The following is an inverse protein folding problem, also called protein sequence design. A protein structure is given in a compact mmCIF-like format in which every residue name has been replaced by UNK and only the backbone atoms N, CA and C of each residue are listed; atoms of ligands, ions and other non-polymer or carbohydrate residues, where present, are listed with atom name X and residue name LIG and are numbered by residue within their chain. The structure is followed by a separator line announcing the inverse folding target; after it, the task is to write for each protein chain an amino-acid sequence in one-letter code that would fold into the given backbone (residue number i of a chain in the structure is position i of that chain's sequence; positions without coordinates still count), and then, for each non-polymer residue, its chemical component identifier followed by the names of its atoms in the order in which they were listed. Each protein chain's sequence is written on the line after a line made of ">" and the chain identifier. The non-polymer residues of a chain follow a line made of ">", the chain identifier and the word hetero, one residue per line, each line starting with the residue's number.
data_IF_950561447113
#
_entry.id   IF_950561447113
#
_cell.length_a   1.000
_cell.length_b   1.000
_cell.length_c   1.000
_cell.angle_alpha   90.00
_cell.angle_beta   90.00
_cell.angle_gamma   90.00
#
_symmetry.space_group_name_H-M   'P 1'
#
loop_
_entity.id
_entity.type
_entity.pdbx_description
1 polymer ?
#
# COMPACT_ATOMS: atom_id res chain seq x y z
N UNK A 1 5.63 7.22 17.23
CA UNK A 1 6.17 8.37 16.25
C UNK A 1 5.30 8.91 15.11
N UNK A 2 5.11 9.90 14.57
CA UNK A 2 4.73 9.78 13.59
C UNK A 2 5.40 10.53 12.47
N UNK A 3 5.89 9.81 11.26
CA UNK A 3 6.87 10.09 10.28
C UNK A 3 6.79 11.33 10.21
N UNK A 4 7.64 12.32 10.65
CA UNK A 4 7.65 13.92 10.28
C UNK A 4 8.44 14.53 9.16
N UNK A 5 8.21 14.97 8.22
CA UNK A 5 9.14 15.78 7.19
C UNK A 5 10.04 16.61 7.58
N UNK A 6 11.12 16.21 7.23
CA UNK A 6 12.34 17.01 7.48
C UNK A 6 12.24 18.47 6.65
N UNK A 7 11.77 18.78 5.26
CA UNK A 7 11.79 19.62 5.36
C UNK A 7 10.17 20.14 4.78
N UNK A 8 9.38 20.63 5.88
CA UNK A 8 8.21 20.85 6.03
C UNK A 8 7.78 22.00 4.64
N UNK A 9 8.59 22.74 4.61
CA UNK A 9 7.92 23.70 3.38
C UNK A 9 8.27 22.93 1.65
N UNK A 10 8.72 22.55 1.89
CA UNK A 10 8.80 21.48 0.60
C UNK A 10 7.66 20.43 0.39
N UNK A 11 7.50 19.68 1.48
CA UNK A 11 6.55 19.00 1.65
C UNK A 11 4.88 19.44 1.33
N UNK A 12 5.07 20.78 1.81
CA UNK A 12 3.67 21.48 1.66
C UNK A 12 3.44 21.90 0.21
N UNK A 13 4.82 22.35 -0.43
CA UNK A 13 4.48 22.38 -1.77
C UNK A 13 4.49 21.65 -2.79
N UNK A 14 5.04 20.46 -2.07
CA UNK A 14 4.47 18.93 -2.96
C UNK A 14 3.37 18.62 -2.75
N UNK A 15 2.71 18.92 -1.66
CA UNK A 15 0.84 18.89 -1.14
C UNK A 15 0.01 19.26 -1.69
N UNK A 16 0.17 20.40 -2.02
CA UNK A 16 -0.53 21.86 -3.16
C UNK A 16 -0.55 20.76 -4.20
N UNK A 17 0.54 20.72 -4.89
CA UNK A 17 0.38 20.12 -6.39
C UNK A 17 -0.13 18.89 -6.68
N UNK A 18 -0.06 17.98 -5.53
CA UNK A 18 -0.64 16.34 -5.88
C UNK A 18 -2.39 16.65 -5.54
N UNK A 19 -2.51 17.50 -4.62
CA UNK A 19 -3.89 17.58 -3.91
C UNK A 19 -4.94 18.44 -5.19
N UNK A 20 -4.19 19.31 -5.86
CA UNK A 20 -4.83 20.23 -7.07
C UNK A 20 -5.15 18.69 -8.02
N UNK A 21 -4.12 17.68 -8.59
CA UNK A 21 -4.15 17.08 -9.49
C UNK A 21 -4.81 15.91 -9.24
N UNK A 22 -5.08 15.89 -7.87
CA UNK A 22 -5.65 14.51 -7.39
C UNK A 22 -6.70 15.00 -6.28
N UNK A 23 -7.61 15.37 -6.45
CA UNK A 23 -9.00 16.28 -5.15
C UNK A 23 -9.25 14.97 -4.48
N UNK A 24 -9.75 14.12 -4.58
CA UNK A 24 -10.25 13.12 -3.94
C UNK A 24 -9.36 12.41 -3.70
N UNK A 25 -9.68 11.87 -1.76
CA UNK A 25 -8.51 11.66 -1.17
C UNK A 25 -8.49 10.07 -1.25
N UNK A 26 -7.58 9.80 -1.75
CA UNK A 26 -7.06 7.74 -1.70
C UNK A 26 -5.98 7.81 -1.22
N UNK A 27 -5.99 6.30 -1.12
CA UNK A 27 -4.13 5.99 -0.21
C UNK A 27 -3.47 5.96 -1.74
N UNK A 28 -3.32 5.94 -2.83
CA UNK A 28 -2.95 6.28 -4.04
C UNK A 28 -2.13 7.65 -4.22
N UNK A 29 -2.96 8.74 -3.70
CA UNK A 29 -2.72 10.38 -3.93
C UNK A 29 -2.01 10.49 -2.78
N UNK A 30 -2.14 9.40 -1.35
CA UNK A 30 -1.26 9.72 -0.27
C UNK A 30 -0.14 9.24 -0.40
N UNK A 31 0.14 7.98 -1.34
CA UNK A 31 1.65 7.26 -1.82
C UNK A 31 2.40 8.37 -2.93
N UNK A 32 1.44 8.66 -3.93
CA UNK A 32 2.20 9.85 -4.99
C UNK A 32 2.50 10.85 -3.67
N UNK A 33 2.36 11.47 -3.06
CA UNK A 33 2.48 12.89 -2.03
C UNK A 33 4.19 12.80 -1.41
N UNK A 34 4.39 11.22 -1.35
CA UNK A 34 5.25 10.75 -0.24
C UNK A 34 6.65 10.66 -1.58
N UNK A 35 5.84 9.91 -2.74
CA UNK A 35 7.09 9.33 -3.19
C UNK A 35 7.81 10.65 -4.04
N UNK A 36 7.28 11.55 -4.39
CA UNK A 36 7.77 12.96 -5.00
C UNK A 36 8.42 13.59 -4.14
N UNK A 37 7.65 13.97 -2.98
CA UNK A 37 8.18 14.54 -1.49
C UNK A 37 10.01 13.72 -1.67
N UNK A 38 9.91 12.78 -1.51
CA UNK A 38 10.99 11.84 -1.47
C UNK A 38 12.53 12.02 -2.08
N UNK A 39 11.71 12.04 -3.79
CA UNK A 39 12.41 12.25 -4.93
C UNK A 39 13.09 14.22 -5.27
N UNK A 40 11.86 14.93 -4.46
CA UNK A 40 12.31 16.20 -4.73
C UNK A 40 13.54 16.46 -3.77
N UNK A 41 12.83 15.77 -2.43
CA UNK A 41 14.09 15.71 -1.29
C UNK A 41 15.83 15.77 -1.61
N UNK A 42 15.65 13.95 -2.54
CA UNK A 42 17.06 13.73 -2.76
C UNK A 42 17.60 14.72 -3.76
N UNK A 43 16.93 15.05 -4.87
CA UNK A 43 17.17 16.34 -5.54
C UNK A 43 17.73 17.48 -4.92
N UNK A 44 17.42 17.91 -3.77
CA UNK A 44 17.88 19.28 -3.26
C UNK A 44 18.25 19.00 -2.18
N UNK A 45 18.64 17.71 -1.55
CA UNK A 45 20.04 17.44 -0.28
C UNK A 45 21.06 16.53 -0.74
N UNK A 46 20.72 16.07 -1.80
CA UNK A 46 21.45 14.66 -2.20
C UNK A 46 21.32 13.37 -1.39
N UNK A 47 20.10 13.64 -0.78
CA UNK A 47 19.95 12.40 0.38
C UNK A 47 18.58 11.68 0.53
N UNK A 48 18.42 10.55 1.06
CA UNK A 48 17.58 9.32 1.28
C UNK A 48 16.83 9.52 2.58
N UNK A 49 17.25 10.68 3.58
CA UNK A 49 16.76 10.79 4.77
C UNK A 49 15.69 11.83 4.98
N UNK A 50 14.43 12.16 3.78
CA UNK A 50 13.62 12.81 3.72
C UNK A 50 12.53 13.36 5.30
N UNK A 51 12.65 12.08 6.12
CA UNK A 51 11.56 12.08 7.27
C UNK A 51 12.55 11.95 8.81
N UNK A 52 12.24 12.37 9.29
CA UNK A 52 12.82 11.76 10.98
C UNK A 52 12.06 10.81 11.64
N UNK A 53 12.90 9.85 11.94
CA UNK A 53 12.93 8.47 12.74
C UNK A 53 13.24 7.65 12.45
N UNK A 54 12.80 6.00 12.96
CA UNK A 54 13.29 5.31 12.47
C UNK A 54 12.65 4.63 11.45
N UNK A 55 13.36 4.39 10.45
CA UNK A 55 12.87 3.41 8.96
C UNK A 55 12.86 2.21 9.31
N UNK A 56 12.07 1.52 10.06
CA UNK A 56 11.78 0.21 10.53
C UNK A 56 10.94 -0.36 9.25
N UNK A 57 11.86 -1.26 8.64
CA UNK A 57 11.76 -2.21 7.17
C UNK A 57 10.57 -3.13 7.30
N UNK A 58 10.14 -3.99 8.56
CA UNK A 58 9.59 -4.84 8.59
C UNK A 58 8.20 -4.77 9.08
N UNK A 59 7.78 -3.53 8.89
CA UNK A 59 6.78 -2.86 9.78
C UNK A 59 5.87 -1.91 9.04
N UNK A 60 4.54 -1.54 8.95
CA UNK A 60 3.74 -0.74 8.18
C UNK A 60 3.58 -0.71 6.58
N UNK A 61 4.02 0.74 6.07
CA UNK A 61 3.70 0.46 4.77
C UNK A 61 5.07 -0.02 4.45
N UNK A 62 6.26 -0.02 4.89
CA UNK A 62 7.88 -0.45 3.98
C UNK A 62 7.78 -1.97 4.10
N UNK A 63 7.21 -2.44 5.07
CA UNK A 63 6.42 -4.27 4.96
C UNK A 63 5.38 -4.04 4.06
N UNK A 64 4.17 -3.53 3.43
CA UNK A 64 3.29 -3.56 2.79
C UNK A 64 3.83 -4.05 1.64
N UNK A 65 5.04 -2.53 0.93
CA UNK A 65 5.65 -2.66 -0.30
C UNK A 65 6.67 -3.96 -0.38
N UNK A 66 7.24 -4.25 0.41
CA UNK A 66 8.28 -5.69 0.48
C UNK A 66 7.43 -7.03 0.23
N UNK A 67 5.83 -7.16 0.86
CA UNK A 67 5.35 -8.21 0.35
C UNK A 67 4.40 -8.27 -0.57
N UNK A 68 4.57 -7.06 -1.64
CA UNK A 68 4.48 -7.47 -3.49
C UNK A 68 2.51 -7.33 -3.67
N UNK A 69 2.11 -6.99 -3.57
CA UNK A 69 0.41 -6.99 -3.29
C UNK A 69 0.30 -6.82 -4.69
N UNK A 70 -0.72 -8.21 -5.37
CA UNK A 70 -1.22 -8.59 -6.50
C UNK A 70 -2.64 -8.97 -6.35
N UNK A 71 -3.25 -8.93 -7.22
CA UNK A 71 -4.89 -9.37 -7.40
C UNK A 71 -4.79 -11.07 -7.59
N UNK A 72 -5.48 -11.75 -7.94
CA UNK A 72 -5.83 -13.54 -8.19
C UNK A 72 -5.15 -13.55 -9.14
N UNK A 73 -5.29 -12.78 -10.05
CA UNK A 73 -4.41 -13.39 -11.48
C UNK A 73 -3.28 -12.87 -11.52
N UNK A 74 -2.35 -12.06 -10.82
CA UNK A 74 -0.92 -11.78 -10.19
C UNK A 74 -0.30 -10.84 -11.18
N UNK A 75 -1.48 -9.78 -10.97
CA UNK A 75 -1.54 -8.13 -11.61
C UNK A 75 -1.70 -6.85 -10.92
N UNK A 76 -1.22 -6.05 -11.30
CA UNK A 76 -1.55 -4.81 -10.57
C UNK A 76 -2.64 -4.28 -11.40
N UNK A 77 -3.65 -3.81 -10.30
CA UNK A 77 -5.35 -3.16 -11.03
C UNK A 77 -6.03 -3.96 -10.69
N UNK A 78 -7.11 -3.71 -10.81
CA UNK A 78 -8.47 -4.36 -10.33
C UNK A 78 -8.97 -5.04 -11.76
N UNK A 79 -9.32 -6.47 -12.29
CA UNK A 79 -9.33 -6.11 -13.24
C UNK A 79 -11.37 -6.83 -13.11
N UNK A 80 -12.19 -7.26 -12.11
CA UNK A 80 -13.26 -7.11 -12.08
C UNK A 80 -13.71 -6.81 -10.62
N UNK A 81 -14.97 -6.35 -10.18
CA UNK A 81 -15.28 -6.08 -9.12
C UNK A 81 -15.50 -7.06 -7.79
N UNK A 82 -15.06 -8.39 -7.81
CA UNK A 82 -14.97 -9.81 -7.28
C UNK A 82 -13.14 -9.59 -7.30
N UNK A 83 -12.40 -9.33 -8.09
CA UNK A 83 -10.84 -9.49 -7.43
C UNK A 83 -10.63 -9.07 -6.31
N UNK A 84 -9.47 -9.86 -6.10
CA UNK A 84 -9.12 -10.12 -4.46
C UNK A 84 -7.35 -9.98 -4.68
N UNK A 85 -6.68 -9.18 -3.78
CA UNK A 85 -5.58 -8.91 -3.53
C UNK A 85 -5.00 -9.74 -2.10
N UNK A 86 -4.14 -10.17 -2.23
CA UNK A 86 -2.73 -10.67 -1.29
C UNK A 86 -1.51 -10.57 -1.69
N UNK A 87 -0.54 -10.55 -0.32
CA UNK A 87 0.42 -10.60 -0.90
C UNK A 87 0.96 -11.64 -1.57
N UNK A 88 2.39 -11.57 -2.31
CA UNK A 88 2.56 -12.73 -2.89
C UNK A 88 4.19 -13.24 -2.30
N UNK A 89 4.73 -12.45 -1.44
CA UNK A 89 6.09 -12.42 -0.33
C UNK A 89 5.44 -12.20 1.10
N UNK A 90 5.97 -13.27 1.75
CA UNK A 90 5.66 -13.43 2.91
C UNK A 90 6.85 -12.71 4.01
N UNK A 91 6.94 -11.53 4.21
CA UNK A 91 8.06 -10.94 4.75
C UNK A 91 8.24 -10.89 6.47
N UNK A 92 7.24 -10.94 7.06
CA UNK A 92 7.15 -11.28 8.46
C UNK A 92 5.72 -11.87 9.68
N UNK A 93 5.54 -12.56 10.30
CA UNK A 93 4.78 -13.59 10.86
C UNK A 93 2.85 -12.90 10.51
N UNK A 94 3.23 -11.44 10.53
CA UNK A 94 2.23 -10.77 10.39
C UNK A 94 1.84 -10.25 8.94
N UNK A 95 2.36 -11.43 8.19
CA UNK A 95 2.08 -11.12 6.46
C UNK A 95 0.76 -11.63 6.57
N UNK A 96 0.12 -11.18 5.91
CA UNK A 96 -1.33 -12.20 5.64
C UNK A 96 -1.33 -13.40 5.09
N UNK A 97 -1.67 -14.34 4.44
CA UNK A 97 -1.70 -15.21 4.14
C UNK A 97 -1.68 -15.17 2.79
N UNK A 98 -0.71 -15.41 1.68
CA UNK A 98 -0.56 -15.66 0.49
C UNK A 98 -1.57 -16.36 -0.37
N UNK A 99 -2.10 -16.43 -1.86
CA UNK A 99 -3.01 -16.82 -2.36
C UNK A 99 -2.22 -18.49 -2.46
N UNK A 100 -0.94 -19.02 -2.37
CA UNK A 100 -0.33 -20.35 -2.34
C UNK A 100 -0.65 -20.93 -1.06
N UNK A 101 -1.00 -20.26 0.32
CA UNK A 101 -1.75 -20.40 1.31
C UNK A 101 -2.84 -20.93 1.89
N UNK A 102 -3.63 -20.45 0.84
CA UNK A 102 -5.26 -20.42 0.59
C UNK A 102 -5.43 -21.55 -0.39
N UNK A 103 -6.76 -22.24 0.20
CA UNK A 103 -7.54 -23.26 -0.72
C UNK A 103 -8.36 -22.25 -2.23
N UNK A 104 -8.40 -23.12 -3.03
CA UNK A 104 -9.27 -22.78 -3.65
C UNK A 104 -10.63 -22.64 -3.19
N UNK A 105 -11.06 -23.32 -2.41
CA UNK A 105 -12.22 -22.68 -1.82
C UNK A 105 -12.63 -21.72 -0.54
N UNK A 106 -11.55 -21.26 0.03
CA UNK A 106 -11.59 -19.95 0.44
C UNK A 106 -11.15 -18.90 -0.35
N UNK A 107 -10.71 -18.86 -1.10
CA UNK A 107 -10.70 -18.06 -2.53
C UNK A 107 -11.94 -17.71 -3.45
N UNK A 108 -12.81 -18.65 -3.62
CA UNK A 108 -13.74 -18.55 -4.46
C UNK A 108 -15.51 -17.95 -3.37
N UNK A 109 -14.56 -18.25 -2.07
CA UNK A 109 -15.88 -17.70 -1.08
C UNK A 109 -15.14 -16.46 -0.76
N UNK A 110 -14.14 -16.01 -0.77
CA UNK A 110 -14.02 -14.57 -0.25
C UNK A 110 -14.92 -14.17 -1.82
N UNK A 111 -14.38 -14.27 -3.20
CA UNK A 111 -15.07 -13.66 -4.22
C UNK A 111 -15.93 -13.17 -4.33
N UNK A 112 -17.32 -14.36 -4.17
CA UNK A 112 -18.53 -14.29 -3.39
C UNK A 112 -18.90 -13.36 -2.67
N UNK A 113 -18.20 -13.22 -1.48
CA UNK A 113 -18.46 -11.89 -0.57
C UNK A 113 -18.14 -10.65 -0.55
N UNK A 114 -16.93 -10.94 -1.45
CA UNK A 114 -16.88 -9.44 -2.36
C UNK A 114 -17.47 -9.07 -3.87
N UNK A 115 -18.43 -9.94 -4.40
CA UNK A 115 -19.04 -9.17 -5.21
C UNK A 115 -19.89 -9.36 -4.27
N UNK A 116 -20.98 -10.24 -3.81
CA UNK A 116 -22.09 -9.49 -2.88
C UNK A 116 -22.33 -8.14 -2.10
N UNK A 117 -21.30 -8.24 -1.23
CA UNK A 117 -21.08 -6.95 -0.18
C UNK A 117 -19.78 -5.98 -0.49
N UNK A 118 -19.15 -6.26 -1.29
CA UNK A 118 -18.19 -5.38 -1.98
C UNK A 118 -16.82 -5.26 -0.69
N UNK A 119 -17.05 -5.90 0.13
CA UNK A 119 -15.67 -6.52 1.21
C UNK A 119 -15.88 -7.87 1.44
N UNK A 120 -14.72 -8.15 2.29
CA UNK A 120 -14.43 -9.74 2.40
C UNK A 120 -14.13 -9.51 3.64
N UNK A 121 -14.93 -10.40 4.39
CA UNK A 121 -14.33 -10.17 6.28
C UNK A 121 -13.48 -10.90 6.86
N UNK A 122 -12.79 -12.10 6.58
CA UNK A 122 -11.92 -13.05 6.35
C UNK A 122 -11.82 -14.14 5.37
N UNK A 123 -10.59 -14.26 4.85
CA UNK A 123 -10.17 -15.68 3.99
C UNK A 123 -10.55 -16.68 4.71
N UNK A 124 -9.26 -16.92 5.95
CA UNK A 124 -9.71 -18.56 6.34
C UNK A 124 -10.47 -18.16 7.36
N UNK A 125 -11.70 -19.08 7.92
CA UNK A 125 -12.62 -18.69 8.75
C UNK A 125 -11.90 -19.83 9.95
N UNK A 126 -11.70 -19.59 10.77
CA UNK A 126 -11.45 -20.56 12.17
C UNK A 126 -12.98 -21.01 12.54
#
# INVERSE_FOLDING_TARGET
>A
MSNKPKDIKLYNKVKQKIYLKYPQHSAYRSGILVKEYKKNYKKKYNSDDAYYGIKKSKIGLARWFKEEWKNDEGKIGYTSKNSVYRPTKRITSKTPLTFSELTKKEIKNAKKEKETKGRIKKFRKK
#
